data_IF_707074698508
#
_entry.id   IF_707074698508
#
_cell.length_a   1.000
_cell.length_b   1.000
_cell.length_c   1.000
_cell.angle_alpha   90.00
_cell.angle_beta   90.00
_cell.angle_gamma   90.00
#
_symmetry.space_group_name_H-M   'P 1'
#
loop_
_entity.id
_entity.type
_entity.pdbx_description
1 polymer ?
#
# COMPACT_ATOMS: atom_id res chain seq x y z
N UNK A 1 36.83 -45.62 37.48
CA UNK A 1 37.00 -45.04 36.49
C UNK A 1 35.29 -44.28 36.37
N UNK A 2 35.66 -42.67 36.53
CA UNK A 2 34.68 -42.20 36.43
C UNK A 2 34.16 -41.40 35.08
N UNK A 3 32.68 -41.36 34.61
CA UNK A 3 31.44 -40.38 33.77
C UNK A 3 32.57 -40.04 33.07
N UNK A 4 31.44 -40.37 31.82
CA UNK A 4 30.93 -39.97 30.74
C UNK A 4 29.80 -38.25 31.70
N UNK A 5 30.10 -37.21 30.92
CA UNK A 5 29.17 -35.99 30.76
C UNK A 5 29.55 -35.47 29.78
N UNK A 6 28.79 -35.11 28.95
CA UNK A 6 28.81 -33.46 27.74
C UNK A 6 27.89 -33.62 27.17
N UNK A 7 26.67 -33.66 27.55
CA UNK A 7 25.44 -33.24 26.63
C UNK A 7 24.53 -32.96 27.03
N UNK A 8 24.41 -31.36 27.67
CA UNK A 8 23.47 -30.94 28.19
C UNK A 8 23.52 -29.72 28.26
N UNK A 9 24.05 -28.72 26.84
CA UNK A 9 24.75 -27.33 27.00
C UNK A 9 23.79 -26.72 25.45
N UNK A 10 22.94 -27.42 24.97
CA UNK A 10 22.37 -27.21 23.19
C UNK A 10 20.41 -27.10 23.59
N UNK A 11 20.09 -27.65 24.15
CA UNK A 11 18.61 -27.80 24.60
C UNK A 11 17.45 -25.97 25.01
N UNK A 12 18.93 -25.34 25.31
CA UNK A 12 18.38 -23.76 26.61
C UNK A 12 18.38 -22.65 25.42
N UNK A 13 19.40 -22.26 24.58
CA UNK A 13 19.21 -21.28 24.11
C UNK A 13 18.43 -20.85 23.16
N UNK A 14 18.12 -22.40 22.30
CA UNK A 14 17.14 -22.51 21.52
C UNK A 14 15.44 -21.86 21.73
N UNK A 15 15.17 -22.72 23.03
CA UNK A 15 13.47 -22.04 23.40
C UNK A 15 13.82 -20.98 23.70
N UNK A 16 14.84 -20.23 24.64
CA UNK A 16 14.86 -18.97 24.84
C UNK A 16 14.33 -17.61 24.17
N UNK A 17 15.07 -17.98 22.29
CA UNK A 17 14.93 -17.40 21.40
C UNK A 17 13.75 -17.38 21.07
N UNK A 18 13.08 -18.85 20.89
CA UNK A 18 11.61 -18.83 20.69
C UNK A 18 10.42 -18.21 21.09
N UNK A 19 10.86 -18.25 22.65
CA UNK A 19 9.93 -17.27 23.84
C UNK A 19 9.90 -15.65 23.64
N UNK A 20 11.12 -15.35 23.01
CA UNK A 20 11.30 -13.74 23.09
C UNK A 20 11.02 -13.46 22.05
N UNK A 21 10.61 -14.28 20.81
CA UNK A 21 10.41 -13.92 19.37
C UNK A 21 9.11 -14.02 19.30
N UNK A 22 8.27 -14.81 19.57
CA UNK A 22 7.24 -14.96 20.26
C UNK A 22 6.35 -14.25 20.84
N UNK A 23 6.59 -13.32 22.15
CA UNK A 23 6.37 -12.42 22.81
C UNK A 23 6.19 -10.97 22.20
N UNK A 24 7.83 -10.71 21.45
CA UNK A 24 7.32 -9.39 20.54
C UNK A 24 7.05 -9.55 19.90
N UNK A 25 6.38 -10.62 18.77
CA UNK A 25 5.19 -10.63 18.07
C UNK A 25 3.85 -10.46 18.50
N UNK A 26 3.54 -11.15 19.55
CA UNK A 26 2.16 -11.11 20.42
C UNK A 26 2.52 -8.83 21.06
N UNK A 27 2.99 -8.80 21.77
CA UNK A 27 3.21 -6.95 21.42
C UNK A 27 2.93 -5.72 20.90
N UNK A 28 3.65 -6.37 19.50
CA UNK A 28 3.72 -5.55 17.96
C UNK A 28 2.13 -6.13 18.03
N UNK A 29 1.14 -7.10 17.83
CA UNK A 29 -0.05 -7.69 17.63
C UNK A 29 -1.10 -6.54 18.10
N UNK A 30 -0.88 -6.38 19.43
CA UNK A 30 -1.76 -5.47 20.21
C UNK A 30 -1.62 -3.69 20.13
N UNK A 31 -0.60 -3.38 19.64
CA UNK A 31 -0.74 -1.84 19.15
C UNK A 31 -1.90 -1.26 18.72
N UNK A 32 -2.51 -0.04 18.87
CA UNK A 32 -3.03 1.02 18.12
C UNK A 32 -2.30 1.18 16.31
N UNK A 33 -3.62 1.37 15.72
CA UNK A 33 -3.30 1.26 14.51
C UNK A 33 -2.10 2.26 14.41
N UNK A 34 -2.47 3.24 14.99
CA UNK A 34 -0.77 4.58 14.95
C UNK A 34 0.39 4.16 15.50
N UNK A 35 -0.06 3.54 16.59
CA UNK A 35 1.04 3.36 16.88
C UNK A 35 1.86 1.95 16.21
N UNK A 36 0.89 1.19 16.11
CA UNK A 36 1.95 0.11 14.70
C UNK A 36 2.69 0.80 13.70
N UNK A 37 1.86 1.89 13.26
CA UNK A 37 2.50 2.53 11.88
C UNK A 37 3.76 3.18 12.36
N UNK A 38 3.40 3.37 13.31
CA UNK A 38 4.73 4.71 13.89
C UNK A 38 6.21 3.68 13.99
N UNK A 39 5.62 2.35 14.75
CA UNK A 39 6.79 1.66 14.93
C UNK A 39 7.16 1.40 13.62
N UNK A 40 7.06 1.18 12.74
CA UNK A 40 7.36 0.91 11.75
C UNK A 40 8.07 -0.43 10.76
N UNK A 41 7.39 -1.41 11.74
CA UNK A 41 7.70 -3.16 11.54
C UNK A 41 7.08 -3.41 10.76
N UNK A 42 6.29 -2.71 9.74
CA UNK A 42 5.79 -2.97 8.29
C UNK A 42 6.01 -2.79 7.16
N UNK A 43 7.61 -2.09 7.53
CA UNK A 43 8.21 -1.21 6.25
C UNK A 43 9.28 -1.89 5.44
N UNK A 44 9.72 -3.11 5.63
CA UNK A 44 10.70 -3.73 5.20
C UNK A 44 11.86 -2.94 4.61
N UNK A 45 12.18 -1.91 5.09
CA UNK A 45 13.11 -1.16 4.72
C UNK A 45 12.27 0.34 3.69
N UNK A 46 11.31 0.46 3.38
CA UNK A 46 10.57 1.09 2.44
C UNK A 46 10.79 2.63 3.77
N UNK A 47 11.31 3.61 3.28
CA UNK A 47 11.21 5.24 3.72
C UNK A 47 9.97 6.01 3.55
N UNK A 48 9.29 5.66 2.49
CA UNK A 48 7.90 5.85 2.01
C UNK A 48 7.13 5.90 3.78
N UNK A 49 6.25 6.92 4.06
CA UNK A 49 5.03 6.48 5.10
C UNK A 49 3.81 6.56 4.25
N UNK A 50 2.63 5.77 5.14
CA UNK A 50 1.41 6.10 4.36
C UNK A 50 0.75 7.38 4.47
N UNK A 51 0.00 8.62 3.62
CA UNK A 51 -0.29 9.60 3.68
C UNK A 51 -1.34 9.53 4.94
N UNK A 52 -1.80 10.87 5.04
CA UNK A 52 -2.15 11.25 6.37
C UNK A 52 -4.23 10.48 6.38
N UNK A 53 -4.50 10.52 4.76
CA UNK A 53 -6.01 10.04 4.37
C UNK A 53 -5.85 8.58 4.66
N UNK A 54 -5.00 7.83 4.75
CA UNK A 54 -5.03 6.15 5.04
C UNK A 54 -5.51 5.26 6.12
N UNK A 55 -6.51 5.10 6.22
CA UNK A 55 -7.31 4.47 6.92
C UNK A 55 -6.43 3.35 7.18
N UNK A 56 -6.03 3.66 8.51
CA UNK A 56 -4.64 2.67 9.64
C UNK A 56 -4.96 1.83 9.82
N UNK A 57 -6.34 1.42 10.40
CA UNK A 57 -6.85 0.30 11.13
C UNK A 57 -7.00 -1.01 10.17
N UNK A 58 -7.57 -0.45 8.77
CA UNK A 58 -7.51 -1.24 7.60
C UNK A 58 -6.46 -1.63 7.44
N UNK A 59 -5.29 -0.96 7.21
CA UNK A 59 -4.42 -1.13 7.15
C UNK A 59 -3.80 -2.10 7.73
N UNK A 60 -3.40 -2.11 9.04
CA UNK A 60 -3.33 -2.64 9.99
C UNK A 60 -3.86 -4.00 9.92
N UNK A 61 -4.88 -4.02 9.58
CA UNK A 61 -5.94 -5.29 9.30
C UNK A 61 -5.11 -6.37 7.94
N UNK A 62 -5.10 -5.32 7.12
CA UNK A 62 -5.22 -6.04 5.97
C UNK A 62 -3.54 -6.73 6.04
N UNK A 63 -2.14 -6.10 6.63
CA UNK A 63 -0.88 -6.31 6.50
C UNK A 63 -1.49 -7.78 7.47
N UNK A 64 -1.41 -7.98 8.69
CA UNK A 64 -1.59 -8.61 9.48
C UNK A 64 -2.47 -10.34 8.91
N UNK A 65 -3.31 -10.16 7.66
CA UNK A 65 -4.32 -11.44 7.32
C UNK A 65 -3.28 -12.06 6.37
N UNK A 66 -2.36 -10.82 5.66
CA UNK A 66 -1.75 -11.46 4.70
C UNK A 66 -0.03 -10.71 4.61
N UNK A 67 0.60 -10.71 5.28
CA UNK A 67 1.73 -10.63 6.22
C UNK A 67 2.62 -10.75 4.83
N UNK A 68 2.73 -11.75 4.01
CA UNK A 68 3.83 -12.05 3.06
C UNK A 68 3.46 -11.15 1.85
N UNK A 69 2.33 -11.06 1.15
CA UNK A 69 2.06 -10.37 0.46
C UNK A 69 2.43 -8.36 0.33
N UNK A 70 2.19 -8.35 1.65
CA UNK A 70 2.85 -6.82 2.02
C UNK A 70 4.14 -6.82 2.20
N UNK A 71 4.88 -7.38 2.74
CA UNK A 71 6.23 -7.31 3.23
C UNK A 71 6.98 -7.60 1.48
N UNK A 72 6.61 -8.42 1.09
CA UNK A 72 7.23 -8.51 -0.49
C UNK A 72 7.36 -7.31 -1.44
N UNK A 73 5.80 -6.31 -1.65
CA UNK A 73 5.22 -5.02 -1.94
C UNK A 73 6.63 -4.21 -0.73
N UNK A 74 6.69 -4.39 -0.15
CA UNK A 74 7.36 -2.78 0.60
C UNK A 74 9.04 -3.08 0.36
N UNK A 75 9.04 -4.44 0.55
CA UNK A 75 10.67 -4.49 0.32
C UNK A 75 11.05 -4.63 -1.15
N UNK A 76 10.36 -4.90 -2.27
CA UNK A 76 10.57 -4.50 -3.31
C UNK A 76 10.25 -3.26 -3.88
N UNK A 77 9.52 -2.07 -3.46
CA UNK A 77 9.71 -0.88 -3.28
C UNK A 77 10.95 -0.58 -2.46
N UNK A 78 11.96 -0.80 -1.57
CA UNK A 78 12.75 -0.48 -0.78
C UNK A 78 13.93 -0.67 -1.18
N UNK A 79 14.16 -1.70 -2.33
CA UNK A 79 15.27 -2.33 -3.05
C UNK A 79 15.39 -1.76 -4.54
N UNK A 80 15.03 -1.18 -4.70
CA UNK A 80 14.74 -0.70 -6.11
C UNK A 80 14.93 1.00 -5.87
N UNK A 81 15.86 1.55 -7.10
CA UNK A 81 16.01 3.29 -7.63
C UNK A 81 14.57 3.59 -7.89
N UNK A 82 12.87 3.57 -7.70
CA UNK A 82 12.03 3.69 -8.13
C UNK A 82 11.67 4.69 -9.11
N UNK A 83 13.04 5.88 -9.01
CA UNK A 83 12.99 7.09 -9.82
C UNK A 83 13.58 6.87 -11.34
N UNK A 84 14.64 5.54 -11.09
CA UNK A 84 14.96 5.45 -12.64
C UNK A 84 15.09 4.05 -12.92
N UNK A 85 14.31 2.80 -12.56
CA UNK A 85 13.88 1.58 -12.87
C UNK A 85 13.18 1.99 -14.83
N UNK A 86 13.57 0.97 -14.76
CA UNK A 86 12.55 0.62 -16.19
C UNK A 86 11.02 1.05 -15.88
N UNK A 87 10.53 2.24 -16.72
CA UNK A 87 8.82 1.60 -16.53
C UNK A 87 8.44 0.32 -17.75
N UNK A 88 7.12 0.61 -16.92
CA UNK A 88 6.37 -1.07 -17.08
C UNK A 88 6.06 -1.56 -16.25
N UNK A 89 5.84 -3.01 -16.51
CA UNK A 89 5.28 -3.96 -15.70
C UNK A 89 6.73 -5.31 -15.01
N UNK A 90 6.73 -5.08 -13.59
CA UNK A 90 7.50 -5.62 -12.74
C UNK A 90 6.98 -6.67 -11.82
N UNK A 91 6.95 -8.19 -12.38
CA UNK A 91 6.44 -9.29 -11.36
C UNK A 91 7.66 -9.20 -10.35
N UNK A 92 6.99 -9.29 -9.00
CA UNK A 92 7.93 -9.64 -7.91
C UNK A 92 7.94 -10.84 -7.68
N UNK A 93 9.20 -11.40 -7.80
CA UNK A 93 9.07 -12.90 -7.31
C UNK A 93 8.85 -13.54 -6.28
N UNK A 94 8.15 -14.71 -6.56
CA UNK A 94 7.72 -15.38 -5.63
C UNK A 94 6.33 -15.21 -5.27
N UNK A 95 5.77 -14.24 -6.03
CA UNK A 95 4.38 -13.60 -5.59
C UNK A 95 3.06 -13.76 -6.74
N UNK A 96 2.25 -13.21 -6.96
CA UNK A 96 1.69 -12.79 -8.20
C UNK A 96 1.54 -11.55 -8.08
N UNK A 97 2.14 -11.06 -7.08
CA UNK A 97 2.02 -9.45 -7.58
C UNK A 97 2.70 -8.67 -8.59
N UNK A 98 2.56 -7.96 -9.54
CA UNK A 98 2.84 -6.95 -10.59
C UNK A 98 3.15 -5.19 -9.42
N UNK A 99 4.23 -4.90 -10.15
CA UNK A 99 4.86 -3.11 -9.66
C UNK A 99 4.50 -2.67 -11.19
N UNK A 100 3.05 -1.88 -11.48
CA UNK A 100 3.04 -1.01 -12.79
C UNK A 100 4.22 0.28 -12.28
N UNK A 101 4.73 0.48 -13.11
CA UNK A 101 6.15 1.81 -12.94
C UNK A 101 5.49 2.65 -14.24
N UNK A 102 4.95 3.41 -13.81
CA UNK A 102 4.26 4.94 -15.14
C UNK A 102 5.22 5.72 -15.31
N UNK A 103 5.58 6.50 -15.98
CA UNK A 103 5.80 7.72 -16.56
C UNK A 103 4.49 8.35 -17.00
N UNK A 104 3.66 8.89 -16.38
CA UNK A 104 2.76 9.81 -16.80
C UNK A 104 2.78 11.51 -16.96
N UNK A 105 1.83 12.12 -17.02
CA UNK A 105 0.73 12.97 -17.27
C UNK A 105 -0.33 13.51 -16.82
N UNK A 106 -0.77 14.23 -15.71
CA UNK A 106 -1.68 14.18 -14.80
C UNK A 106 -3.07 15.13 -15.89
N UNK A 107 -4.01 14.89 -15.98
CA UNK A 107 -5.18 15.83 -16.98
C UNK A 107 -6.07 16.16 -16.46
N UNK A 108 -7.20 17.64 -17.21
CA UNK A 108 -8.08 17.67 -16.21
C UNK A 108 -8.90 16.65 -15.82
N UNK A 109 -9.99 17.07 -14.79
CA UNK A 109 -10.51 16.46 -14.11
C UNK A 109 -11.89 15.72 -14.84
N UNK A 110 -12.07 16.45 -16.18
CA UNK A 110 -13.32 16.31 -16.76
C UNK A 110 -12.75 15.13 -17.69
N UNK A 111 -11.42 14.52 -18.02
CA UNK A 111 -10.49 13.48 -18.47
C UNK A 111 -10.71 12.38 -17.88
N UNK A 112 -10.96 12.24 -16.74
CA UNK A 112 -10.42 11.21 -15.85
C UNK A 112 -11.57 10.26 -15.18
N UNK A 113 -11.60 9.39 -14.69
CA UNK A 113 -12.76 8.51 -14.23
C UNK A 113 -12.97 7.86 -12.95
N UNK A 114 -13.85 8.58 -12.34
CA UNK A 114 -14.08 7.45 -10.76
C UNK A 114 -13.76 6.12 -10.73
N UNK A 115 -13.22 6.02 -9.77
CA UNK A 115 -13.21 3.74 -9.89
C UNK A 115 -12.93 3.75 -8.10
N UNK A 116 -13.32 2.32 -8.29
CA UNK A 116 -13.18 1.88 -7.01
C UNK A 116 -12.93 0.31 -7.22
N UNK A 117 -12.13 -0.55 -6.76
CA UNK A 117 -11.81 -1.96 -6.80
C UNK A 117 -12.63 -3.00 -5.16
N UNK A 118 -12.97 -4.45 -5.56
CA UNK A 118 -13.61 -4.85 -5.09
C UNK A 118 -12.68 -5.81 -3.84
N UNK A 119 -11.77 -6.37 -5.11
CA UNK A 119 -10.47 -7.41 -4.64
C UNK A 119 -9.26 -7.21 -4.47
N UNK A 120 -9.03 -5.97 -4.93
CA UNK A 120 -7.74 -5.58 -4.99
C UNK A 120 -7.57 -4.10 -3.46
N UNK A 121 -6.33 -3.68 -3.27
CA UNK A 121 -6.02 -2.61 -2.36
C UNK A 121 -5.31 -2.06 -3.71
N UNK A 122 -5.05 -0.44 -3.51
CA UNK A 122 -4.07 0.10 -4.44
C UNK A 122 -3.55 0.99 -3.70
N UNK A 123 -1.86 -0.08 -3.87
CA UNK A 123 -1.04 1.15 -3.64
C UNK A 123 -0.49 1.48 -4.60
N UNK A 124 -0.90 3.51 -4.50
CA UNK A 124 -0.18 4.01 -5.35
C UNK A 124 0.75 4.89 -4.53
N UNK A 125 2.14 5.12 -5.47
CA UNK A 125 3.19 6.01 -4.74
C UNK A 125 3.73 6.75 -5.85
N UNK A 126 3.83 8.39 -5.99
CA UNK A 126 4.41 8.93 -6.70
C UNK A 126 5.79 9.52 -6.20
N UNK A 127 6.71 8.90 -6.93
CA UNK A 127 8.17 9.36 -6.95
C UNK A 127 8.76 10.06 -7.31
N UNK A 128 7.95 10.96 -8.81
CA UNK A 128 8.39 12.49 -8.84
C UNK A 128 7.33 13.26 -9.59
N UNK A 129 7.35 14.14 -9.44
CA UNK A 129 6.12 14.84 -9.63
C UNK A 129 5.34 15.29 -8.20
N UNK A 130 3.81 15.31 -8.79
CA UNK A 130 2.71 15.70 -7.64
C UNK A 130 1.90 15.03 -8.17
N UNK A 131 0.93 14.30 -7.67
CA UNK A 131 -0.21 13.69 -8.74
C UNK A 131 -0.74 14.01 -7.75
N UNK A 132 -2.51 14.77 -7.84
CA UNK A 132 -3.81 15.00 -7.09
C UNK A 132 -4.88 13.87 -7.53
N UNK A 133 -5.17 13.44 -6.53
CA UNK A 133 -6.40 12.60 -5.78
C UNK A 133 -7.80 13.09 -5.84
N UNK A 134 -8.82 12.67 -5.97
CA UNK A 134 -10.08 13.28 -5.67
C UNK A 134 -10.90 11.90 -4.48
N UNK A 135 -11.09 12.15 -3.43
CA UNK A 135 -11.65 11.14 -2.81
C UNK A 135 -13.58 11.61 -3.21
N UNK A 136 -14.17 10.54 -3.43
CA UNK A 136 -15.54 10.20 -3.68
C UNK A 136 -16.50 10.33 -2.17
N UNK A 137 -17.39 11.18 -2.28
CA UNK A 137 -18.09 11.16 -1.21
C UNK A 137 -19.13 9.91 -1.41
N UNK A 138 -19.55 8.90 -0.39
CA UNK A 138 -20.29 7.80 -0.80
C UNK A 138 -22.37 7.89 -0.51
N UNK A 139 -22.16 9.10 0.25
CA UNK A 139 -23.77 9.88 -0.04
C UNK A 139 -24.23 10.32 -0.86
N UNK A 140 -22.97 11.02 -1.81
CA UNK A 140 -23.43 11.36 -2.95
C UNK A 140 -22.91 11.54 -4.00
N UNK A 141 -22.40 9.79 -4.09
CA UNK A 141 -22.06 9.55 -5.37
C UNK A 141 -23.02 7.99 -5.98
N UNK A 142 -23.05 7.65 -6.86
CA UNK A 142 -23.66 6.54 -7.68
C UNK A 142 -23.32 5.77 -8.61
N UNK A 143 -23.45 4.22 -8.30
CA UNK A 143 -22.79 3.64 -9.53
C UNK A 143 -23.65 3.86 -10.94
N UNK A 144 -22.24 4.06 -11.67
CA UNK A 144 -22.84 4.19 -13.08
C UNK A 144 -22.75 3.28 -14.30
N UNK A 145 -21.82 2.45 -14.05
CA UNK A 145 -22.15 1.55 -14.62
C UNK A 145 -22.14 -0.07 -13.98
N UNK A 146 -22.22 -1.16 -14.75
CA UNK A 146 -21.63 -2.36 -14.22
C UNK A 146 -20.58 -2.92 -13.82
N UNK A 147 -20.36 -3.49 -12.50
CA UNK A 147 -18.89 -3.93 -12.37
C UNK A 147 -18.35 -5.16 -12.73
N UNK A 148 -16.70 -4.79 -13.67
CA UNK A 148 -16.43 -5.27 -14.47
C UNK A 148 -15.85 -6.29 -13.65
N UNK A 149 -16.17 -7.38 -13.28
CA UNK A 149 -15.29 -8.69 -12.87
C UNK A 149 -13.68 -8.72 -12.96
N UNK A 150 -13.68 -8.92 -14.24
CA UNK A 150 -12.21 -9.12 -15.10
C UNK A 150 -11.34 -7.89 -14.89
N UNK A 151 -11.68 -6.78 -14.37
CA UNK A 151 -10.59 -5.64 -14.39
C UNK A 151 -10.90 -4.95 -12.73
N UNK A 152 -11.57 -5.70 -11.86
CA UNK A 152 -12.01 -5.30 -10.79
C UNK A 152 -12.66 -3.81 -10.43
N UNK A 153 -12.94 -3.46 -11.72
CA UNK A 153 -13.46 -1.57 -11.52
C UNK A 153 -15.19 -1.39 -11.76
N UNK A 154 -15.30 -0.56 -10.81
CA UNK A 154 -16.58 -0.31 -11.05
C UNK A 154 -16.55 1.83 -10.84
N UNK A 155 -17.07 2.16 -11.76
CA UNK A 155 -17.21 4.04 -11.97
C UNK A 155 -18.72 4.46 -11.44
N UNK A 156 -18.35 5.48 -10.61
CA UNK A 156 -19.70 6.38 -9.93
C UNK A 156 -19.64 8.07 -10.87
N UNK A 157 -20.82 8.57 -10.57
CA UNK A 157 -21.53 9.56 -10.80
C UNK A 157 -21.32 10.30 -9.50
N UNK A 158 -20.75 11.12 -9.35
CA UNK A 158 -20.34 12.11 -8.02
C UNK A 158 -20.67 13.83 -7.82
N UNK A 159 -20.79 14.17 -6.70
CA UNK A 159 -21.13 15.17 -6.72
C UNK A 159 -19.70 16.23 -5.80
N UNK A 160 -19.13 16.69 -7.07
CA UNK A 160 -17.89 17.87 -7.01
C UNK A 160 -18.23 18.83 -6.07
N UNK A 161 -18.95 19.40 -5.57
CA UNK A 161 -18.97 20.10 -4.05
C UNK A 161 -18.27 19.37 -3.27
N UNK A 162 -19.09 17.94 -2.91
CA UNK A 162 -18.80 17.16 -1.86
C UNK A 162 -17.53 16.48 -2.32
N UNK A 163 -16.59 16.41 -3.28
CA UNK A 163 -15.43 16.16 -3.25
C UNK A 163 -14.08 16.27 -2.56
N UNK A 164 -13.64 15.76 -1.86
CA UNK A 164 -12.35 16.10 -1.61
C UNK A 164 -11.09 16.07 -2.18
N UNK A 165 -10.25 17.04 -2.59
CA UNK A 165 -8.72 16.63 -2.94
C UNK A 165 -7.49 16.84 -2.54
N UNK A 166 -7.18 15.56 -2.95
CA UNK A 166 -5.58 15.35 -1.67
C UNK A 166 -4.37 15.41 -2.66
N UNK A 167 -3.19 15.62 -2.72
CA UNK A 167 -1.82 15.89 -3.76
C UNK A 167 -1.19 14.86 -2.86
N UNK A 168 -0.71 13.75 -3.72
CA UNK A 168 0.16 12.83 -3.49
C UNK A 168 2.10 13.58 -3.89
N UNK A 169 2.47 13.48 -3.29
CA UNK A 169 4.08 13.93 -3.05
C UNK A 169 5.09 12.77 -2.79
N UNK A 170 6.45 13.13 -3.49
CA UNK A 170 7.47 12.38 -3.11
C UNK A 170 7.95 11.93 -1.61
N UNK A 171 8.25 10.28 -1.14
CA UNK A 171 8.01 10.25 0.53
C UNK A 171 7.14 9.86 0.78
N UNK A 172 5.93 9.86 0.11
CA UNK A 172 4.53 9.48 1.00
C UNK A 172 4.12 8.33 -0.08
N UNK A 173 2.78 7.42 0.37
CA UNK A 173 1.88 6.54 -0.45
C UNK A 173 1.24 6.66 0.01
N UNK A 174 -0.01 6.47 -0.87
CA UNK A 174 -1.52 6.16 -0.77
C UNK A 174 -2.19 4.63 -0.98
N UNK A 175 -3.20 4.30 -0.04
CA UNK A 175 -3.74 3.08 0.16
C UNK A 175 -5.00 3.42 0.01
N UNK A 176 -5.72 2.96 -1.45
CA UNK A 176 -7.06 2.85 -1.53
C UNK A 176 -7.76 1.59 -1.39
N UNK A 177 -8.45 1.65 -0.14
CA UNK A 177 -9.04 -0.26 -0.16
C UNK A 177 -10.33 -0.33 -0.76
N UNK A 178 -11.10 -0.97 -0.66
CA UNK A 178 -12.38 -0.96 -1.52
C UNK A 178 -13.35 -0.02 -1.25
N UNK A 179 -13.01 0.72 -0.06
CA UNK A 179 -14.14 1.61 0.42
C UNK A 179 -13.88 2.84 -0.30
N UNK A 180 -12.54 3.11 -0.86
CA UNK A 180 -11.96 4.50 -0.89
C UNK A 180 -12.43 4.94 -2.63
N UNK A 181 -13.16 5.44 -2.78
CA UNK A 181 -13.54 5.55 -3.85
C UNK A 181 -12.76 7.08 -4.59
N UNK A 182 -12.55 7.24 -5.57
CA UNK A 182 -11.21 7.52 -6.45
C UNK A 182 -11.31 8.03 -7.65
N UNK A 183 -10.77 9.47 -7.65
CA UNK A 183 -10.13 9.33 -8.97
C UNK A 183 -8.33 9.64 -9.47
N UNK A 184 -7.91 9.27 -10.18
CA UNK A 184 -6.24 9.44 -9.70
C UNK A 184 -5.95 9.92 -11.30
N UNK A 185 -4.70 10.57 -11.25
CA UNK A 185 -3.58 11.84 -12.12
C UNK A 185 -4.64 12.73 -12.66
N UNK A 186 -5.34 13.52 -11.56
CA UNK A 186 -5.80 15.22 -12.13
C UNK A 186 -4.95 16.20 -11.85
N UNK A 187 -5.10 17.08 -12.66
CA UNK A 187 -4.00 18.35 -12.69
C UNK A 187 -3.86 18.63 -11.28
N UNK A 188 -2.57 18.99 -11.23
CA UNK A 188 -2.43 20.12 -9.94
C UNK A 188 -2.37 21.83 -10.10
N UNK A 189 -2.45 22.59 -8.66
CA UNK A 189 -1.73 23.56 -9.30
C UNK A 189 -0.84 24.05 -9.68
N UNK A 190 0.36 23.06 -10.31
CA UNK A 190 1.45 23.54 -10.57
C UNK A 190 2.16 23.40 -12.13
N UNK A 191 2.70 24.03 -12.45
CA UNK A 191 3.32 24.11 -14.05
C UNK A 191 3.40 23.00 -14.75
N UNK A 192 4.29 22.25 -13.70
CA UNK A 192 4.93 20.56 -14.27
C UNK A 192 3.64 19.40 -13.95
N UNK A 193 2.85 18.89 -14.78
CA UNK A 193 2.16 17.39 -14.33
C UNK A 193 2.47 16.60 -15.19
N UNK A 194 3.82 16.45 -14.91
CA UNK A 194 4.87 15.27 -15.28
C UNK A 194 4.86 14.21 -14.34
N UNK A 195 4.57 13.15 -13.98
CA UNK A 195 4.23 12.19 -12.89
C UNK A 195 4.91 10.97 -12.96
N UNK A 196 5.52 10.34 -12.32
CA UNK A 196 6.23 9.24 -12.37
C UNK A 196 5.66 8.31 -10.94
N UNK A 197 4.78 7.52 -11.07
CA UNK A 197 4.01 6.41 -10.18
C UNK A 197 4.33 5.45 -10.42
N UNK A 198 3.83 4.84 -9.03
CA UNK A 198 3.89 3.47 -8.99
C UNK A 198 2.96 2.95 -8.32
N UNK A 199 2.19 1.68 -8.77
CA UNK A 199 0.69 1.41 -8.73
C UNK A 199 0.86 0.04 -8.27
N UNK A 200 0.75 -0.73 -7.34
CA UNK A 200 0.75 -2.19 -6.75
C UNK A 200 -0.85 -2.55 -6.44
N UNK A 201 -1.24 -3.61 -7.15
CA UNK A 201 -2.43 -3.95 -6.63
C UNK A 201 -2.15 -5.07 -6.00
N UNK A 202 -3.08 -4.95 -4.50
CA UNK A 202 -3.04 -6.33 -3.62
C UNK A 202 -4.29 -6.71 -2.89
N UNK A 203 -4.08 -7.83 -2.87
CA UNK A 203 -5.42 -8.38 -2.71
C UNK A 203 -5.86 -8.08 -1.44
N UNK A 204 -7.37 -7.92 -1.45
CA UNK A 204 -7.93 -7.50 -0.41
C UNK A 204 -8.48 -9.02 0.26
N UNK A 205 -8.90 -8.71 1.63
CA UNK A 205 -9.39 -10.02 2.64
C UNK A 205 -10.22 -9.71 3.56
#
# INVERSE_FOLDING_TARGET
>A
MKHIQWLLATACMLAVCLSVSAQSSKKVKNLSPEKWVKSKVWNEGLKAKPHSSTNLAEFKAQYEANPEQWKAAFRWLASHDLTAIEKGKHPIEGTSLVVSVEDSKNEPLEKRGSESHRKHIDLQYVVKGTERFALLDHESSEVNCEYSEKKDVIHYDYDLSKTTFIDSVPGEFFLFFPSDWHIAKIATDKEDQNIRVIVIKLDYI
#
